data_IF_634147463836
#
_entry.id   IF_634147463836
#
_cell.length_a   1.000
_cell.length_b   1.000
_cell.length_c   1.000
_cell.angle_alpha   90.00
_cell.angle_beta   90.00
_cell.angle_gamma   90.00
#
_symmetry.space_group_name_H-M   'P 1'
#
loop_
_entity.id
_entity.type
_entity.pdbx_description
1 polymer ?
#
# COMPACT_ATOMS: atom_id res chain seq x y z
N UNK A 1 -24.11 -37.27 37.31
CA UNK A 1 -23.06 -38.09 36.43
C UNK A 1 -23.44 -37.57 35.08
N UNK A 2 -24.19 -38.46 34.51
CA UNK A 2 -23.99 -38.09 33.24
C UNK A 2 -24.67 -36.83 32.76
N UNK A 3 -25.60 -36.14 33.27
CA UNK A 3 -26.21 -34.59 33.31
C UNK A 3 -24.82 -33.85 33.15
N UNK A 4 -24.31 -33.77 34.05
CA UNK A 4 -23.15 -32.97 34.20
C UNK A 4 -21.99 -33.58 33.24
N UNK A 5 -21.42 -34.25 32.71
CA UNK A 5 -20.56 -34.95 31.46
C UNK A 5 -21.04 -34.21 30.46
N UNK A 6 -22.61 -34.33 30.14
CA UNK A 6 -23.16 -33.65 29.10
C UNK A 6 -22.92 -32.41 28.79
N UNK A 7 -23.32 -31.62 29.73
CA UNK A 7 -22.90 -30.36 29.82
C UNK A 7 -21.58 -29.71 29.80
N UNK A 8 -20.57 -30.39 30.54
CA UNK A 8 -19.15 -30.00 30.52
C UNK A 8 -18.97 -30.45 28.54
N UNK A 9 -19.18 -31.48 28.03
CA UNK A 9 -19.03 -31.46 26.93
C UNK A 9 -19.29 -30.48 25.55
N UNK A 10 -20.66 -30.14 25.86
CA UNK A 10 -21.32 -29.15 25.05
C UNK A 10 -20.30 -27.63 25.35
N UNK A 11 -20.50 -27.46 26.23
CA UNK A 11 -19.65 -26.13 27.14
C UNK A 11 -18.32 -26.40 26.31
N UNK A 12 -17.28 -27.16 26.67
CA UNK A 12 -15.97 -27.71 26.00
C UNK A 12 -15.90 -27.21 24.41
N UNK A 13 -16.68 -27.82 23.84
CA UNK A 13 -16.96 -27.98 22.42
C UNK A 13 -16.83 -26.22 21.85
N UNK A 14 -18.14 -25.73 22.31
CA UNK A 14 -18.30 -24.65 21.45
C UNK A 14 -17.14 -23.47 22.17
N UNK A 15 -16.44 -23.65 23.20
CA UNK A 15 -15.71 -22.98 23.62
C UNK A 15 -14.06 -23.46 22.96
N UNK A 16 -13.76 -24.64 22.67
CA UNK A 16 -12.81 -24.93 21.62
C UNK A 16 -12.97 -24.48 20.10
N UNK A 17 -14.25 -24.36 19.70
CA UNK A 17 -14.15 -23.80 18.18
C UNK A 17 -14.52 -22.24 18.31
N UNK A 18 -14.72 -21.49 19.89
CA UNK A 18 -14.40 -19.90 19.72
C UNK A 18 -12.45 -19.54 19.83
N UNK A 19 -12.56 -20.49 20.40
CA UNK A 19 -10.80 -20.46 20.19
C UNK A 19 -10.36 -20.50 19.00
N UNK A 20 -10.34 -21.56 17.97
CA UNK A 20 -10.05 -21.39 16.57
C UNK A 20 -10.66 -20.19 16.08
N UNK A 21 -11.81 -19.55 16.35
CA UNK A 21 -12.32 -18.83 15.73
C UNK A 21 -11.53 -17.34 15.86
N UNK A 22 -11.21 -17.48 16.71
CA UNK A 22 -10.80 -16.06 17.32
C UNK A 22 -9.15 -16.23 16.56
N UNK A 23 -8.45 -17.14 16.70
CA UNK A 23 -7.30 -17.34 16.23
C UNK A 23 -7.21 -17.00 14.63
N UNK A 24 -8.30 -17.42 13.60
CA UNK A 24 -8.14 -17.42 11.99
C UNK A 24 -8.67 -16.39 12.11
N UNK A 25 -10.11 -15.44 12.46
CA UNK A 25 -10.68 -14.36 12.59
C UNK A 25 -10.12 -13.17 12.90
N UNK A 26 -9.52 -12.91 14.14
CA UNK A 26 -8.69 -11.99 14.46
C UNK A 26 -9.23 -11.14 14.60
N UNK A 27 -10.89 -11.56 14.59
CA UNK A 27 -12.36 -10.94 14.99
C UNK A 27 -12.27 -9.86 16.53
N UNK A 28 -12.42 -8.87 17.10
CA UNK A 28 -12.76 -8.85 18.67
C UNK A 28 -13.38 -9.20 19.42
N UNK A 29 -13.20 -10.62 20.12
CA UNK A 29 -13.91 -11.03 20.82
C UNK A 29 -13.80 -10.83 22.53
N UNK A 30 -15.00 -10.11 23.25
CA UNK A 30 -14.07 -9.71 24.72
C UNK A 30 -14.62 -11.01 25.43
N UNK A 31 -13.51 -10.98 26.46
CA UNK A 31 -13.50 -12.32 27.14
C UNK A 31 -14.85 -12.56 27.96
N UNK A 32 -15.51 -11.86 28.56
CA UNK A 32 -17.13 -12.37 28.71
C UNK A 32 -17.72 -13.28 28.07
N UNK A 33 -17.33 -13.13 26.52
CA UNK A 33 -18.27 -13.84 25.63
C UNK A 33 -17.84 -15.51 25.49
N UNK A 34 -16.36 -15.69 25.88
CA UNK A 34 -16.37 -16.65 26.09
C UNK A 34 -16.79 -18.15 27.47
N UNK A 35 -17.37 -17.03 28.32
CA UNK A 35 -18.30 -17.71 28.74
C UNK A 35 -19.45 -17.87 28.90
N UNK A 36 -20.04 -16.63 28.36
CA UNK A 36 -21.64 -16.75 28.17
C UNK A 36 -22.52 -17.55 26.96
N UNK A 37 -21.58 -17.47 25.78
CA UNK A 37 -22.15 -17.78 24.67
C UNK A 37 -21.94 -19.47 24.55
N UNK A 38 -20.91 -20.10 25.26
CA UNK A 38 -20.90 -21.96 25.55
C UNK A 38 -22.00 -21.92 26.69
N UNK A 39 -22.16 -21.27 27.54
CA UNK A 39 -23.41 -21.16 28.40
C UNK A 39 -24.50 -21.31 27.71
N UNK A 40 -25.28 -20.17 27.23
CA UNK A 40 -26.24 -20.20 26.10
C UNK A 40 -26.48 -20.88 25.72
N UNK A 41 -25.54 -21.85 24.61
CA UNK A 41 -25.28 -23.22 23.85
C UNK A 41 -25.75 -24.61 24.81
N UNK A 42 -25.14 -24.19 25.90
CA UNK A 42 -25.70 -25.34 26.55
C UNK A 42 -27.43 -25.37 26.82
N UNK A 43 -27.74 -24.58 27.21
CA UNK A 43 -29.18 -24.32 27.46
C UNK A 43 -29.90 -24.63 26.33
N UNK A 44 -29.18 -24.17 25.16
CA UNK A 44 -29.93 -24.42 23.72
C UNK A 44 -30.08 -25.72 23.92
N UNK A 45 -29.05 -26.76 23.97
CA UNK A 45 -28.50 -28.32 23.66
C UNK A 45 -29.38 -29.03 24.57
N UNK A 46 -30.17 -28.10 26.04
CA UNK A 46 -31.15 -29.24 26.82
C UNK A 46 -32.51 -29.03 25.85
N UNK A 47 -32.30 -27.95 25.45
CA UNK A 47 -34.45 -27.64 25.10
C UNK A 47 -34.34 -28.22 23.41
N UNK A 48 -33.51 -28.07 22.56
CA UNK A 48 -33.64 -28.46 21.35
C UNK A 48 -32.26 -29.03 20.75
N UNK A 49 -31.49 -30.29 20.77
CA UNK A 49 -30.45 -30.69 20.46
C UNK A 49 -29.67 -30.32 18.81
N UNK A 50 -30.91 -30.80 17.97
CA UNK A 50 -30.22 -30.50 16.62
C UNK A 50 -30.13 -28.86 16.52
N UNK A 51 -30.72 -27.84 16.75
CA UNK A 51 -30.70 -26.66 16.44
C UNK A 51 -29.75 -26.03 17.72
N UNK A 52 -29.14 -26.43 18.57
CA UNK A 52 -27.55 -26.35 19.40
C UNK A 52 -26.51 -26.81 18.41
N UNK A 53 -27.08 -27.84 17.52
CA UNK A 53 -25.66 -28.36 16.59
C UNK A 53 -25.13 -27.67 15.72
N UNK A 54 -26.37 -27.26 14.52
CA UNK A 54 -26.72 -26.55 13.60
C UNK A 54 -26.06 -25.12 13.81
N UNK A 55 -27.01 -24.37 14.96
CA UNK A 55 -26.99 -22.83 15.49
C UNK A 55 -25.38 -22.37 15.52
N UNK A 56 -24.25 -23.49 16.02
CA UNK A 56 -22.76 -22.48 15.96
C UNK A 56 -22.53 -22.01 14.54
N UNK A 57 -22.51 -23.22 13.26
CA UNK A 57 -22.37 -23.01 12.19
C UNK A 57 -23.09 -21.23 11.84
N UNK A 58 -24.35 -21.57 11.91
CA UNK A 58 -25.36 -20.24 12.08
C UNK A 58 -24.87 -18.90 12.64
N UNK A 59 -24.24 -19.17 13.84
CA UNK A 59 -23.83 -17.92 14.97
C UNK A 59 -22.38 -17.45 14.30
N UNK A 60 -21.74 -18.27 13.77
CA UNK A 60 -20.14 -17.67 13.52
C UNK A 60 -20.18 -17.09 11.65
N UNK A 61 -21.05 -17.60 10.87
CA UNK A 61 -21.50 -17.22 9.53
C UNK A 61 -21.99 -16.12 10.24
N UNK A 62 -22.91 -15.26 10.76
CA UNK A 62 -24.15 -14.36 11.00
C UNK A 62 -22.97 -13.50 11.78
N UNK A 63 -22.03 -13.78 12.85
CA UNK A 63 -20.88 -12.74 13.25
C UNK A 63 -20.08 -12.15 12.54
N UNK A 64 -19.37 -13.33 11.28
CA UNK A 64 -18.49 -12.85 10.29
C UNK A 64 -19.31 -11.63 9.52
N UNK A 65 -20.06 -11.90 8.94
CA UNK A 65 -20.96 -11.06 8.01
C UNK A 65 -21.20 -9.27 8.83
N UNK A 66 -21.83 -9.73 9.92
CA UNK A 66 -21.72 -8.37 10.67
C UNK A 66 -20.58 -7.80 10.96
N UNK A 67 -19.66 -8.43 11.71
CA UNK A 67 -18.36 -7.76 11.56
C UNK A 67 -17.48 -7.23 10.71
N UNK A 68 -17.53 -8.13 9.14
CA UNK A 68 -16.19 -7.83 8.72
C UNK A 68 -17.02 -7.51 6.75
N UNK A 69 -17.73 -6.26 7.05
CA UNK A 69 -18.86 -5.80 5.82
C UNK A 69 -17.93 -5.77 4.58
N UNK A 70 -16.47 -5.39 4.77
CA UNK A 70 -15.72 -5.24 4.01
C UNK A 70 -15.18 -6.51 2.87
N UNK A 71 -15.24 -7.58 3.92
CA UNK A 71 -14.53 -9.05 3.13
C UNK A 71 -15.52 -9.14 2.49
N UNK A 72 -14.82 -10.22 1.41
CA UNK A 72 -15.29 -10.93 0.13
C UNK A 72 -16.33 -11.92 1.03
N UNK A 73 -17.54 -12.58 0.89
CA UNK A 73 -18.55 -13.00 0.73
C UNK A 73 -18.16 -14.37 1.45
N UNK A 74 -17.38 -15.08 0.52
CA UNK A 74 -16.51 -16.08 0.44
C UNK A 74 -15.60 -16.59 1.71
N UNK A 75 -14.94 -15.56 2.16
CA UNK A 75 -13.90 -15.37 3.38
C UNK A 75 -14.89 -15.58 4.21
N UNK A 76 -16.09 -14.88 4.60
CA UNK A 76 -16.71 -15.01 5.74
C UNK A 76 -17.11 -15.98 5.78
N UNK A 77 -17.72 -17.01 4.49
CA UNK A 77 -18.24 -17.87 4.79
C UNK A 77 -17.69 -19.12 5.64
N UNK A 78 -15.78 -18.69 4.72
CA UNK A 78 -14.69 -19.51 5.31
C UNK A 78 -14.76 -19.91 7.02
N UNK A 79 -14.07 -18.23 7.29
CA UNK A 79 -14.33 -18.17 8.61
C UNK A 79 -15.54 -18.67 9.54
N UNK A 80 -16.67 -18.77 9.16
CA UNK A 80 -17.82 -19.09 9.69
C UNK A 80 -18.26 -20.42 9.79
N UNK A 81 -17.26 -21.27 8.84
CA UNK A 81 -17.53 -22.92 8.52
C UNK A 81 -16.44 -23.52 9.27
N UNK A 82 -15.02 -22.87 9.01
CA UNK A 82 -13.82 -23.35 9.88
C UNK A 82 -13.74 -23.75 11.23
N UNK A 83 -14.01 -23.18 12.04
CA UNK A 83 -13.79 -23.62 13.59
C UNK A 83 -14.40 -25.03 14.18
N UNK A 84 -15.84 -24.64 13.38
CA UNK A 84 -16.88 -26.04 13.61
C UNK A 84 -16.30 -27.29 13.07
N UNK A 85 -15.61 -27.23 11.66
CA UNK A 85 -15.17 -28.27 10.69
C UNK A 85 -13.91 -28.91 11.30
N UNK A 86 -13.13 -28.23 11.93
CA UNK A 86 -11.81 -28.50 12.33
C UNK A 86 -12.03 -28.82 13.81
N UNK A 87 -12.59 -28.46 14.72
CA UNK A 87 -12.96 -28.79 16.08
C UNK A 87 -13.60 -30.32 16.06
N UNK A 88 -14.72 -30.61 14.54
CA UNK A 88 -15.31 -32.06 14.38
C UNK A 88 -14.28 -33.04 13.91
N UNK A 89 -13.23 -32.27 12.87
CA UNK A 89 -12.31 -33.12 12.42
C UNK A 89 -11.12 -33.76 13.48
N UNK A 90 -10.43 -32.93 14.32
CA UNK A 90 -9.92 -32.99 15.69
C UNK A 90 -10.40 -34.09 16.68
N UNK A 91 -11.43 -33.66 17.22
CA UNK A 91 -12.41 -34.32 18.15
C UNK A 91 -12.14 -36.16 16.85
N UNK A 92 -12.92 -36.22 16.40
CA UNK A 92 -12.85 -37.69 15.41
C UNK A 92 -11.30 -38.31 15.63
N UNK A 93 -10.01 -37.39 15.06
CA UNK A 93 -9.05 -38.16 14.54
C UNK A 93 -8.76 -38.19 16.18
N UNK A 94 -8.77 -37.42 17.05
CA UNK A 94 -8.71 -37.70 18.62
C UNK A 94 -9.31 -39.75 19.21
N UNK A 95 -10.47 -39.11 18.78
CA UNK A 95 -11.71 -40.21 19.45
C UNK A 95 -11.36 -41.65 18.90
N UNK A 96 -11.11 -41.57 17.35
CA UNK A 96 -11.28 -42.52 16.55
C UNK A 96 -9.87 -43.72 16.29
N UNK A 97 -8.82 -42.42 16.67
CA UNK A 97 -7.37 -42.71 15.96
C UNK A 97 -6.47 -42.89 17.04
N UNK A 98 -6.56 -41.70 18.17
CA UNK A 98 -5.26 -41.69 19.11
C UNK A 98 -5.70 -42.27 20.17
N UNK A 99 -7.04 -42.45 20.95
CA UNK A 99 -7.62 -43.38 22.49
C UNK A 99 -7.33 -44.50 22.07
N UNK A 100 -8.36 -45.11 20.66
CA UNK A 100 -8.07 -46.33 20.54
C UNK A 100 -6.51 -46.99 20.34
N UNK A 101 -5.67 -46.30 19.82
CA UNK A 101 -3.89 -46.44 20.10
C UNK A 101 -3.87 -46.90 21.34
N UNK A 102 -4.16 -46.15 22.20
CA UNK A 102 -4.14 -45.90 23.38
C UNK A 102 -4.45 -47.41 24.43
N UNK A 103 -5.75 -48.15 23.50
CA UNK A 103 -6.63 -49.00 24.39
C UNK A 103 -7.72 -48.84 24.84
N UNK A 104 -8.00 -47.18 24.92
CA UNK A 104 -9.36 -46.65 25.31
C UNK A 104 -10.13 -46.44 24.35
N UNK A 105 -11.42 -47.17 24.00
CA UNK A 105 -12.59 -47.20 23.20
C UNK A 105 -13.51 -45.79 24.16
N UNK A 106 -13.54 -44.65 22.81
CA UNK A 106 -14.25 -43.65 23.32
C UNK A 106 -15.84 -43.60 22.96
N UNK A 107 -15.96 -44.12 21.63
CA UNK A 107 -17.78 -43.88 21.37
C UNK A 107 -18.56 -45.31 21.36
N UNK A 108 -18.83 -45.20 22.95
CA UNK A 108 -19.32 -46.28 23.32
C UNK A 108 -21.05 -45.58 23.22
N UNK A 109 -21.93 -46.03 22.73
CA UNK A 109 -22.92 -45.36 22.45
C UNK A 109 -23.85 -45.16 22.92
N UNK A 110 -23.93 -45.49 24.36
CA UNK A 110 -24.78 -45.06 25.49
C UNK A 110 -24.70 -43.98 26.43
N UNK A 111 -23.52 -43.51 26.65
CA UNK A 111 -23.03 -42.41 27.49
C UNK A 111 -21.48 -41.59 27.30
N UNK A 112 -21.67 -40.39 27.53
CA UNK A 112 -21.11 -39.63 27.31
C UNK A 112 -19.88 -39.51 28.70
N UNK A 113 -18.57 -40.30 28.16
CA UNK A 113 -17.68 -40.74 29.12
C UNK A 113 -16.73 -39.47 29.30
N UNK A 114 -15.92 -39.48 30.59
CA UNK A 114 -14.78 -38.49 30.94
C UNK A 114 -14.11 -38.33 30.05
N UNK A 115 -13.74 -39.50 29.12
CA UNK A 115 -13.00 -38.90 27.92
C UNK A 115 -13.23 -38.59 26.79
N UNK A 116 -14.38 -38.45 26.52
CA UNK A 116 -15.00 -37.61 25.62
C UNK A 116 -14.55 -35.90 26.24
N UNK A 117 -14.72 -35.61 27.28
CA UNK A 117 -14.36 -34.42 28.22
C UNK A 117 -12.96 -33.69 27.68
N UNK A 118 -12.02 -35.59 28.16
CA UNK A 118 -10.58 -34.90 27.51
C UNK A 118 -10.22 -34.81 26.13
N UNK A 119 -11.28 -35.58 25.36
CA UNK A 119 -10.84 -35.32 24.03
C UNK A 119 -10.69 -33.70 23.63
N UNK A 120 -12.33 -33.19 24.08
CA UNK A 120 -12.20 -31.59 23.59
C UNK A 120 -11.20 -30.83 24.33
N UNK A 121 -10.96 -31.14 25.64
CA UNK A 121 -9.83 -30.53 25.89
C UNK A 121 -8.89 -30.39 25.09
N UNK A 122 -8.44 -31.40 24.44
CA UNK A 122 -7.27 -31.63 23.75
C UNK A 122 -7.43 -31.05 21.92
N UNK A 123 -8.66 -30.99 21.51
CA UNK A 123 -8.68 -30.43 20.73
C UNK A 123 -7.77 -29.42 19.83
N UNK A 124 -8.18 -28.00 20.98
CA UNK A 124 -7.41 -26.84 20.57
C UNK A 124 -6.07 -26.72 20.92
N UNK A 125 -4.98 -27.76 21.82
CA UNK A 125 -3.94 -27.77 21.92
C UNK A 125 -3.14 -28.62 20.43
N UNK A 126 -4.10 -29.67 19.93
CA UNK A 126 -3.67 -30.63 19.28
C UNK A 126 -3.50 -30.11 17.89
N UNK A 127 -4.94 -28.72 17.69
CA UNK A 127 -5.03 -28.00 16.57
C UNK A 127 -3.63 -27.02 16.66
N UNK A 128 -3.68 -26.24 17.21
CA UNK A 128 -2.18 -25.48 17.82
C UNK A 128 -0.81 -26.05 17.21
N UNK A 129 -0.67 -27.61 17.86
CA UNK A 129 0.73 -28.04 17.34
C UNK A 129 0.69 -28.57 15.55
N UNK A 130 -0.51 -28.90 15.28
CA UNK A 130 -0.67 -29.07 13.82
C UNK A 130 -0.14 -28.17 13.34
N UNK A 131 -0.88 -26.67 13.43
CA UNK A 131 -0.37 -25.77 12.54
C UNK A 131 0.56 -25.09 12.78
N UNK A 132 1.29 -24.92 13.62
CA UNK A 132 2.71 -24.96 13.83
C UNK A 132 3.38 -25.44 13.62
N UNK A 133 3.56 -26.91 13.05
CA UNK A 133 4.66 -28.25 12.87
C UNK A 133 4.26 -27.59 11.03
N UNK A 134 3.14 -27.21 10.71
CA UNK A 134 2.90 -27.09 9.41
C UNK A 134 3.18 -25.99 8.97
N UNK A 135 3.57 -25.12 9.90
CA UNK A 135 3.87 -23.29 9.28
C UNK A 135 2.95 -22.93 8.53
N UNK A 136 1.59 -22.96 9.08
CA UNK A 136 0.55 -22.15 8.60
C UNK A 136 0.55 -20.74 8.89
N UNK A 137 0.44 -19.60 8.19
CA UNK A 137 0.11 -18.47 8.77
C UNK A 137 -1.09 -17.86 8.38
N UNK A 138 -2.18 -17.81 9.18
CA UNK A 138 -3.50 -17.05 8.59
C UNK A 138 -3.50 -15.70 8.30
N UNK A 139 -2.41 -14.97 8.82
CA UNK A 139 -2.04 -13.97 8.25
C UNK A 139 -1.70 -13.64 7.17
N UNK A 140 -0.77 -14.24 6.40
CA UNK A 140 -0.55 -14.16 4.96
C UNK A 140 -1.64 -15.29 3.97
N UNK A 141 -2.48 -15.97 4.97
CA UNK A 141 -3.55 -16.65 3.81
C UNK A 141 -4.88 -15.23 4.09
N UNK A 142 -4.90 -14.88 5.08
CA UNK A 142 -5.81 -13.34 5.36
C UNK A 142 -5.89 -12.76 3.90
N UNK A 143 -4.28 -11.97 3.76
CA UNK A 143 -3.50 -11.14 2.73
C UNK A 143 -4.41 -11.35 1.11
N UNK A 144 -3.83 -13.12 0.94
CA UNK A 144 -3.74 -13.43 -0.26
C UNK A 144 -5.31 -13.54 -0.29
N UNK A 145 -6.04 -14.39 0.15
CA UNK A 145 -7.49 -14.20 0.34
C UNK A 145 -8.26 -12.88 -0.49
N UNK A 146 -7.98 -11.91 -0.10
CA UNK A 146 -7.99 -10.66 -0.25
C UNK A 146 -8.08 -10.42 -2.13
N UNK A 147 -7.36 -11.17 -2.70
CA UNK A 147 -7.21 -11.28 -4.49
C UNK A 147 -8.45 -11.68 -4.93
N UNK A 148 -9.12 -11.15 -6.04
CA UNK A 148 -9.86 -12.33 -6.50
C UNK A 148 -9.76 -13.62 -7.56
N UNK A 149 -8.26 -13.57 -7.60
CA UNK A 149 -7.69 -15.03 -7.91
C UNK A 149 -7.96 -15.96 -6.74
N UNK A 150 -8.12 -15.40 -5.61
CA UNK A 150 -8.33 -16.70 -4.17
C UNK A 150 -9.62 -17.13 -3.93
N UNK A 151 -10.68 -16.45 -4.68
CA UNK A 151 -12.10 -16.59 -4.75
C UNK A 151 -12.92 -17.84 -5.28
N UNK A 152 -11.36 -18.23 -6.08
CA UNK A 152 -12.20 -19.99 -6.88
C UNK A 152 -11.67 -20.86 -5.77
N UNK A 153 -10.39 -20.71 -5.22
CA UNK A 153 -10.00 -21.81 -4.23
C UNK A 153 -10.96 -21.67 -2.93
N UNK A 154 -11.12 -20.54 -2.39
CA UNK A 154 -12.04 -20.35 -1.27
C UNK A 154 -13.14 -20.70 -1.25
N UNK A 155 -13.94 -20.64 -2.37
CA UNK A 155 -15.29 -21.42 -3.26
C UNK A 155 -14.94 -23.11 -2.73
N UNK A 156 -13.81 -23.65 -3.58
CA UNK A 156 -14.00 -24.89 -3.56
C UNK A 156 -13.91 -25.52 -1.67
N UNK A 157 -12.51 -25.11 -1.67
CA UNK A 157 -12.75 -25.77 0.65
C UNK A 157 -14.02 -25.15 0.92
N UNK A 158 -14.69 -23.96 0.93
CA UNK A 158 -15.96 -23.72 1.68
C UNK A 158 -16.81 -24.97 0.89
N UNK A 159 -16.95 -25.55 -0.16
CA UNK A 159 -17.98 -26.27 -0.68
C UNK A 159 -17.12 -27.78 -0.02
N UNK A 160 -16.29 -28.06 0.22
CA UNK A 160 -15.06 -29.11 0.22
C UNK A 160 -15.49 -29.01 1.71
N UNK A 161 -15.85 -28.23 2.86
CA UNK A 161 -16.17 -28.07 4.05
C UNK A 161 -17.87 -28.41 4.69
N UNK A 162 -18.56 -28.31 3.30
CA UNK A 162 -19.95 -28.31 3.59
C UNK A 162 -20.30 -29.72 3.39
N UNK A 163 -19.85 -30.34 2.25
CA UNK A 163 -19.91 -31.27 1.59
C UNK A 163 -19.97 -32.73 2.77
N UNK A 164 -18.09 -31.94 3.71
CA UNK A 164 -18.00 -33.34 4.99
C UNK A 164 -19.08 -33.01 5.72
N UNK A 165 -19.46 -31.90 6.29
CA UNK A 165 -20.56 -31.66 7.14
C UNK A 165 -21.93 -32.69 6.83
N UNK A 166 -21.89 -32.65 5.36
CA UNK A 166 -23.26 -33.19 5.04
C UNK A 166 -22.95 -34.95 5.30
N UNK A 167 -21.80 -35.30 4.28
CA UNK A 167 -21.65 -36.76 4.92
C UNK A 167 -21.49 -37.12 5.90
N UNK A 168 -21.02 -36.40 7.06
CA UNK A 168 -21.03 -37.05 8.39
C UNK A 168 -22.01 -37.57 8.91
N UNK A 169 -22.61 -36.04 8.69
CA UNK A 169 -24.32 -36.14 9.10
C UNK A 169 -25.38 -37.06 8.82
N UNK A 170 -24.76 -37.87 7.48
CA UNK A 170 -25.61 -38.68 6.92
C UNK A 170 -25.61 -39.94 7.42
N UNK A 171 -24.20 -40.21 7.82
CA UNK A 171 -23.82 -41.73 8.49
C UNK A 171 -24.40 -41.30 10.13
N UNK A 172 -24.56 -40.13 10.64
CA UNK A 172 -25.53 -39.94 11.57
C UNK A 172 -26.54 -40.64 11.64
N UNK A 173 -27.33 -40.18 10.69
CA UNK A 173 -28.89 -40.50 10.48
C UNK A 173 -29.11 -42.09 9.89
N UNK A 174 -28.05 -42.50 9.43
CA UNK A 174 -28.14 -43.78 8.43
C UNK A 174 -27.27 -44.98 9.47
N UNK A 175 -26.51 -44.89 10.88
CA UNK A 175 -26.22 -45.16 11.98
C UNK A 175 -27.48 -46.60 12.46
N UNK A 176 -28.59 -46.71 12.25
CA UNK A 176 -29.57 -47.44 12.92
C UNK A 176 -29.60 -48.26 11.83
N UNK A 177 -29.22 -48.07 10.45
CA UNK A 177 -29.42 -48.92 9.11
C UNK A 177 -28.00 -49.89 8.62
N UNK A 178 -27.13 -49.15 8.66
CA UNK A 178 -25.49 -49.55 8.30
C UNK A 178 -25.10 -49.73 9.93
N UNK A 179 -24.87 -51.40 9.64
CA UNK A 179 -23.98 -51.71 11.18
C UNK A 179 -22.61 -51.27 11.07
N UNK A 180 -22.02 -50.80 9.69
CA UNK A 180 -20.48 -50.28 10.12
C UNK A 180 -20.64 -48.81 10.24
N UNK A 181 -21.30 -48.21 10.10
CA UNK A 181 -21.78 -46.49 10.14
C UNK A 181 -20.36 -46.15 10.90
N UNK A 182 -19.98 -46.33 12.03
CA UNK A 182 -19.11 -45.58 12.75
C UNK A 182 -17.95 -45.83 12.20
N UNK A 183 -17.46 -47.26 11.71
CA UNK A 183 -16.40 -47.50 10.67
C UNK A 183 -15.59 -46.29 9.66
N UNK A 184 -17.51 -46.34 8.80
CA UNK A 184 -17.02 -45.63 7.53
C UNK A 184 -17.17 -43.81 8.07
N UNK A 185 -17.71 -43.29 9.24
CA UNK A 185 -17.30 -41.88 9.64
C UNK A 185 -16.08 -41.80 10.24
N UNK A 186 -15.49 -42.96 10.89
CA UNK A 186 -14.02 -42.60 11.00
C UNK A 186 -13.04 -42.58 9.44
N UNK A 187 -13.19 -43.44 8.35
CA UNK A 187 -12.58 -43.81 7.46
C UNK A 187 -13.13 -42.32 6.46
N UNK A 188 -13.77 -41.97 6.63
CA UNK A 188 -14.05 -40.47 6.01
C UNK A 188 -13.45 -39.35 6.45
N UNK A 189 -13.32 -39.37 7.97
CA UNK A 189 -12.80 -38.61 8.75
C UNK A 189 -11.35 -38.89 8.51
N UNK A 190 -10.47 -39.52 8.56
CA UNK A 190 -9.47 -39.73 8.03
C UNK A 190 -9.08 -39.14 6.63
N UNK A 191 -9.80 -39.63 5.74
CA UNK A 191 -9.31 -39.66 4.18
C UNK A 191 -9.78 -37.95 4.19
N UNK A 192 -10.63 -36.82 4.54
CA UNK A 192 -11.18 -35.60 4.88
C UNK A 192 -10.20 -34.75 5.74
N UNK A 193 -9.69 -35.52 6.64
CA UNK A 193 -8.46 -34.37 7.63
C UNK A 193 -6.83 -34.31 6.30
N UNK A 194 -6.82 -35.27 5.87
CA UNK A 194 -5.32 -35.53 5.34
C UNK A 194 -5.93 -34.56 3.86
N UNK A 195 -6.83 -35.08 3.09
CA UNK A 195 -7.34 -33.76 1.95
C UNK A 195 -7.37 -31.95 2.14
N UNK A 196 -7.85 -31.87 3.34
CA UNK A 196 -8.11 -30.65 3.94
C UNK A 196 -6.79 -29.69 4.16
N UNK A 197 -5.82 -30.75 5.08
CA UNK A 197 -4.58 -30.03 5.47
C UNK A 197 -3.77 -30.28 4.08
N UNK A 198 -3.44 -30.76 2.71
CA UNK A 198 -3.41 -30.66 1.58
C UNK A 198 -3.39 -29.41 0.92
N UNK A 199 -4.95 -29.23 0.89
CA UNK A 199 -5.89 -27.55 0.68
C UNK A 199 -4.96 -26.44 1.62
N UNK A 200 -4.98 -26.90 2.44
CA UNK A 200 -4.09 -25.66 3.56
C UNK A 200 -2.90 -25.08 2.79
N UNK A 201 -2.02 -26.32 2.84
CA UNK A 201 -0.46 -26.50 2.55
C UNK A 201 -0.85 -25.41 1.46
N UNK A 202 -1.24 -25.91 -0.05
CA UNK A 202 -1.24 -25.58 -1.36
C UNK A 202 -1.90 -23.98 -0.87
N UNK A 203 -2.79 -23.85 -0.34
CA UNK A 203 -3.26 -22.09 -0.13
C UNK A 203 -1.90 -21.60 0.55
N UNK A 204 -1.58 -22.00 1.90
CA UNK A 204 -0.13 -21.54 2.00
C UNK A 204 0.98 -21.04 1.05
N UNK A 205 1.12 -22.35 0.40
CA UNK A 205 2.14 -22.03 0.05
C UNK A 205 2.00 -21.83 -1.39
N UNK A 206 0.92 -20.78 -2.18
CA UNK A 206 0.12 -20.28 -3.33
C UNK A 206 0.71 -18.69 -3.08
N UNK A 207 0.21 -18.95 -1.52
CA UNK A 207 0.18 -17.41 -0.83
C UNK A 207 1.51 -16.49 -0.49
N UNK A 208 2.49 -17.64 -0.19
CA UNK A 208 3.54 -16.71 0.17
C UNK A 208 4.22 -17.09 -1.45
N UNK A 209 4.45 -17.53 -1.97
CA UNK A 209 4.63 -17.60 -3.59
C UNK A 209 4.43 -16.20 -3.77
N UNK A 210 3.26 -15.58 -4.03
CA UNK A 210 2.58 -14.63 -4.64
C UNK A 210 2.98 -13.05 -3.83
N UNK A 211 3.13 -13.39 -2.18
CA UNK A 211 4.17 -12.21 -1.86
C UNK A 211 5.25 -11.95 -1.86
N UNK A 212 6.13 -12.86 -2.02
CA UNK A 212 7.64 -13.21 -2.49
C UNK A 212 7.85 -12.47 -4.37
N UNK A 213 6.61 -12.80 -4.96
CA UNK A 213 7.06 -12.18 -6.45
C UNK A 213 6.27 -10.56 -6.52
N UNK A 214 5.38 -10.12 -5.54
CA UNK A 214 5.83 -8.85 -5.32
C UNK A 214 6.34 -8.09 -4.68
N UNK A 215 6.89 -8.49 -4.11
CA UNK A 215 7.95 -8.01 -3.21
C UNK A 215 9.02 -7.81 -4.30
N UNK A 216 9.55 -8.87 -4.63
CA UNK A 216 10.83 -9.14 -5.93
C UNK A 216 10.24 -8.00 -7.19
N UNK A 217 8.63 -7.65 -7.46
CA UNK A 217 8.47 -6.59 -8.14
C UNK A 217 8.54 -4.87 -8.01
N UNK A 218 8.44 -5.14 -6.64
CA UNK A 218 8.32 -3.86 -5.84
C UNK A 218 10.27 -3.72 -5.94
N UNK A 219 10.88 -4.06 -5.26
CA UNK A 219 12.12 -3.98 -5.55
C UNK A 219 12.65 -3.67 -6.66
N UNK A 220 12.06 -4.24 -7.50
CA UNK A 220 12.92 -4.04 -9.01
C UNK A 220 12.60 -2.63 -9.67
N UNK A 221 11.52 -2.22 -9.06
CA UNK A 221 10.54 -1.20 -9.77
C UNK A 221 11.61 0.09 -8.65
N UNK A 222 11.87 0.11 -7.59
CA UNK A 222 12.84 0.80 -6.58
C UNK A 222 14.28 0.75 -7.24
N UNK A 223 14.68 -0.14 -7.76
CA UNK A 223 16.12 -0.39 -8.30
C UNK A 223 16.17 0.47 -9.74
N UNK A 224 15.63 0.54 -10.08
CA UNK A 224 14.83 1.05 -11.75
C UNK A 224 14.65 2.77 -11.58
N UNK A 225 14.35 2.70 -10.58
CA UNK A 225 14.21 4.59 -10.28
C UNK A 225 15.44 5.15 -9.69
N UNK A 226 15.82 4.13 -9.14
CA UNK A 226 17.18 4.64 -8.38
C UNK A 226 18.48 4.63 -9.63
N UNK A 227 18.04 3.39 -10.67
CA UNK A 227 19.24 3.66 -11.77
C UNK A 227 19.45 4.75 -12.61
N UNK A 228 17.85 5.02 -12.82
CA UNK A 228 17.53 6.38 -13.75
C UNK A 228 17.92 7.47 -12.99
N UNK A 229 18.04 8.06 -11.62
CA UNK A 229 17.91 8.59 -11.08
C UNK A 229 19.53 8.68 -10.67
N UNK A 230 20.42 7.63 -10.70
CA UNK A 230 22.10 8.04 -10.64
C UNK A 230 23.14 8.51 -12.40
N UNK A 231 22.11 7.66 -13.33
CA UNK A 231 22.06 8.05 -14.85
C UNK A 231 22.28 9.96 -14.75
N UNK A 232 20.68 10.40 -14.37
CA UNK A 232 20.69 11.56 -14.33
C UNK A 232 21.49 12.50 -13.70
N UNK A 233 22.05 11.69 -12.24
CA UNK A 233 23.29 13.04 -11.39
C UNK A 233 24.55 12.72 -12.46
N UNK A 234 24.87 11.24 -12.60
CA UNK A 234 26.03 11.22 -13.67
C UNK A 234 25.73 12.12 -14.82
N UNK A 235 24.91 12.59 -15.63
CA UNK A 235 25.22 13.48 -17.02
C UNK A 235 25.01 14.42 -16.05
N UNK A 236 24.59 15.43 -15.16
CA UNK A 236 24.66 16.50 -14.48
C UNK A 236 26.08 16.39 -14.05
N UNK A 237 26.93 15.87 -13.49
CA UNK A 237 28.31 15.53 -13.34
C UNK A 237 29.43 15.76 -14.44
N UNK A 238 28.89 15.18 -15.60
CA UNK A 238 28.99 15.56 -16.81
C UNK A 238 29.04 16.94 -17.80
N UNK A 239 28.31 17.44 -17.33
CA UNK A 239 28.04 18.63 -17.80
C UNK A 239 28.24 19.58 -16.83
N UNK A 240 28.50 19.94 -15.91
CA UNK A 240 29.64 20.37 -13.99
C UNK A 240 30.83 20.23 -15.07
N UNK A 241 31.25 19.46 -15.37
CA UNK A 241 32.91 19.06 -15.65
C UNK A 241 33.13 20.14 -16.39
N UNK A 242 32.64 19.77 -17.97
CA UNK A 242 32.93 20.73 -19.20
C UNK A 242 32.31 21.73 -19.32
N UNK A 243 31.89 22.40 -17.87
CA UNK A 243 31.34 23.74 -18.31
C UNK A 243 32.68 24.05 -17.29
N UNK A 244 33.15 23.67 -16.74
CA UNK A 244 34.66 24.04 -15.13
C UNK A 244 35.58 23.69 -16.50
N UNK A 245 35.72 23.24 -17.34
CA UNK A 245 36.60 22.94 -18.48
C UNK A 245 36.67 24.04 -19.37
N UNK A 246 35.54 24.49 -19.96
CA UNK A 246 35.80 24.99 -21.08
C UNK A 246 35.96 26.87 -20.59
N UNK A 247 35.27 27.04 -18.95
CA UNK A 247 35.38 27.88 -17.76
C UNK A 247 37.28 28.35 -17.81
N UNK A 248 37.73 27.65 -17.48
CA UNK A 248 39.49 27.42 -16.82
C UNK A 248 40.01 27.82 -18.36
N UNK A 249 39.55 27.39 -19.64
CA UNK A 249 40.26 27.51 -20.96
C UNK A 249 40.02 29.35 -21.19
N UNK A 250 38.65 29.78 -20.73
CA UNK A 250 38.61 31.05 -21.10
C UNK A 250 39.11 32.35 -20.10
N UNK A 251 39.37 31.88 -18.82
CA UNK A 251 40.29 32.33 -18.16
C UNK A 251 41.89 32.67 -18.37
N UNK A 252 42.07 30.84 -18.85
CA UNK A 252 43.27 31.07 -18.82
C UNK A 252 44.26 31.73 -20.29
N UNK A 253 43.16 31.89 -21.32
CA UNK A 253 43.34 32.86 -22.14
C UNK A 253 43.38 34.52 -22.11
N UNK A 254 42.38 34.82 -21.32
CA UNK A 254 42.52 36.14 -21.20
C UNK A 254 43.52 36.36 -19.97
N UNK A 255 44.02 35.92 -19.29
CA UNK A 255 45.32 35.70 -17.96
C UNK A 255 46.19 35.73 -19.40
N UNK A 256 46.71 35.00 -20.22
CA UNK A 256 47.93 35.39 -21.47
C UNK A 256 47.51 36.00 -22.49
N UNK A 257 46.26 36.85 -22.62
CA UNK A 257 46.36 37.97 -23.41
C UNK A 257 46.68 39.31 -22.42
N UNK A 258 46.50 39.10 -21.38
CA UNK A 258 46.55 40.62 -20.33
C UNK A 258 47.67 40.44 -19.68
N UNK A 259 48.80 39.59 -19.48
CA UNK A 259 50.14 39.21 -19.95
C UNK A 259 51.38 39.70 -20.47
N UNK A 260 50.55 39.01 -22.09
CA UNK A 260 51.29 39.61 -23.53
C UNK A 260 51.00 41.50 -23.96
N UNK A 261 50.02 42.16 -22.62
CA UNK A 261 49.24 43.12 -23.27
C UNK A 261 49.10 43.54 -24.79
N UNK A 262 48.13 42.22 -25.18
CA UNK A 262 47.75 42.20 -25.82
C UNK A 262 46.38 42.34 -26.23
N UNK A 263 46.04 43.67 -26.10
CA UNK A 263 44.34 44.03 -26.26
C UNK A 263 43.42 43.21 -27.35
N UNK A 264 43.87 43.30 -28.58
CA UNK A 264 43.13 43.15 -29.60
C UNK A 264 42.86 41.54 -29.44
N UNK A 265 43.50 40.90 -28.53
CA UNK A 265 43.67 39.20 -28.26
C UNK A 265 42.35 39.07 -27.27
N UNK A 266 42.53 40.04 -26.28
CA UNK A 266 41.22 40.22 -25.04
C UNK A 266 40.12 40.27 -25.76
N UNK A 267 39.93 41.27 -26.90
CA UNK A 267 38.75 42.09 -27.36
C UNK A 267 38.01 40.77 -27.89
N UNK A 268 38.91 39.72 -28.70
CA UNK A 268 38.48 38.83 -29.52
C UNK A 268 37.88 37.68 -28.54
N UNK A 269 38.74 37.71 -27.19
CA UNK A 269 38.19 36.16 -26.53
C UNK A 269 36.64 36.84 -26.09
N UNK A 270 36.78 38.15 -25.63
CA UNK A 270 35.84 38.75 -24.85
C UNK A 270 34.33 38.72 -25.97
N UNK A 271 35.07 39.02 -27.10
CA UNK A 271 33.68 39.07 -27.85
C UNK A 271 33.25 37.83 -28.46
N UNK A 272 33.75 36.46 -28.31
CA UNK A 272 33.83 34.97 -28.48
C UNK A 272 33.19 34.61 -27.57
N UNK A 273 33.09 35.14 -25.95
CA UNK A 273 32.29 34.75 -25.18
C UNK A 273 30.74 35.73 -24.90
N UNK A 274 30.97 36.10 -25.22
CA UNK A 274 29.82 37.56 -25.54
C UNK A 274 29.30 37.23 -27.26
N UNK A 275 30.07 36.40 -27.58
CA UNK A 275 28.92 35.45 -29.12
C UNK A 275 28.67 34.63 -28.68
N UNK A 276 28.93 33.33 -28.19
CA UNK A 276 28.30 32.29 -27.13
C UNK A 276 27.81 32.31 -26.47
N UNK A 277 27.42 33.55 -25.30
CA UNK A 277 26.85 33.73 -24.52
C UNK A 277 25.89 35.16 -24.61
N UNK A 278 25.97 35.54 -26.05
CA UNK A 278 26.06 37.07 -26.21
C UNK A 278 24.09 37.26 -26.95
N UNK A 279 23.74 36.11 -27.22
CA UNK A 279 21.92 36.34 -27.76
C UNK A 279 21.63 36.28 -25.80
N UNK A 280 22.00 35.95 -24.88
CA UNK A 280 21.31 35.87 -23.51
C UNK A 280 21.44 37.44 -22.84
N UNK A 281 22.48 37.74 -23.15
CA UNK A 281 23.39 38.26 -21.60
C UNK A 281 22.44 39.94 -21.70
N UNK A 282 22.17 40.36 -22.90
CA UNK A 282 21.71 42.05 -23.03
C UNK A 282 20.52 41.85 -23.34
N UNK A 283 19.68 41.00 -23.37
CA UNK A 283 18.19 41.32 -23.24
C UNK A 283 17.81 41.67 -21.62
N UNK A 284 17.57 42.82 -21.79
CA UNK A 284 16.93 43.64 -20.30
C UNK A 284 16.10 43.25 -18.91
N UNK A 285 15.86 41.57 -19.33
CA UNK A 285 14.70 41.07 -18.50
C UNK A 285 15.23 40.25 -17.50
N UNK A 286 16.61 39.47 -17.94
CA UNK A 286 16.78 38.15 -16.83
C UNK A 286 17.80 39.18 -15.90
N UNK A 287 17.45 39.55 -15.33
CA UNK A 287 18.43 40.13 -13.53
C UNK A 287 19.33 38.78 -12.84
N UNK A 288 20.12 38.17 -13.71
CA UNK A 288 20.72 36.82 -12.88
C UNK A 288 21.62 37.80 -11.57
N UNK A 289 21.41 38.74 -11.29
CA UNK A 289 21.75 39.47 -9.86
C UNK A 289 20.93 38.89 -8.80
N UNK A 290 19.28 38.89 -9.49
CA UNK A 290 18.57 38.72 -8.45
C UNK A 290 18.31 36.98 -7.98
N UNK A 291 19.12 36.60 -8.78
CA UNK A 291 18.91 35.06 -8.36
C UNK A 291 20.32 34.88 -7.32
N UNK A 292 21.22 35.84 -6.89
CA UNK A 292 22.34 36.35 -5.97
C UNK A 292 21.59 36.03 -4.52
N UNK A 293 20.20 36.54 -4.91
CA UNK A 293 19.63 36.45 -2.99
C UNK A 293 19.24 35.10 -2.77
N UNK A 294 18.94 34.18 -3.71
CA UNK A 294 18.54 33.03 -3.21
C UNK A 294 20.00 32.27 -2.22
N UNK A 295 20.55 31.62 -1.26
CA UNK A 295 21.01 31.34 -0.31
C UNK A 295 21.66 30.06 -0.85
N UNK A 296 20.86 28.88 -1.27
CA UNK A 296 20.55 27.69 -1.47
C UNK A 296 21.05 27.65 -3.10
N UNK A 297 22.27 26.92 -2.88
CA UNK A 297 22.84 26.42 -4.16
C UNK A 297 22.04 25.71 -5.47
N UNK A 298 22.07 24.85 -4.73
CA UNK A 298 20.92 23.62 -5.17
C UNK A 298 19.69 24.27 -6.18
N UNK A 299 18.93 24.67 -4.89
CA UNK A 299 17.72 25.73 -5.16
C UNK A 299 17.74 26.64 -5.96
N UNK A 300 19.20 27.90 -6.41
CA UNK A 300 19.49 28.36 -7.32
C UNK A 300 19.83 27.93 -8.24
N UNK A 301 20.36 26.27 -8.47
CA UNK A 301 20.96 26.05 -9.66
C UNK A 301 20.02 25.57 -10.60
N UNK A 302 18.81 24.49 -9.69
CA UNK A 302 17.56 24.47 -10.66
C UNK A 302 16.89 25.54 -11.02
N UNK A 303 16.48 26.51 -10.45
CA UNK A 303 15.51 27.42 -10.72
C UNK A 303 16.67 28.27 -12.02
N UNK A 304 17.62 28.53 -12.45
CA UNK A 304 18.35 29.07 -13.27
C UNK A 304 18.48 27.87 -14.54
N UNK A 305 18.65 26.43 -14.20
CA UNK A 305 18.25 25.64 -15.24
C UNK A 305 17.08 25.74 -15.93
N UNK A 306 16.01 25.88 -15.04
CA UNK A 306 14.51 25.61 -16.06
C UNK A 306 14.49 27.54 -16.69
N UNK A 307 15.28 29.11 -15.62
CA UNK A 307 15.02 29.83 -16.80
C UNK A 307 15.71 29.49 -18.12
N UNK A 308 16.97 28.94 -17.96
CA UNK A 308 17.60 29.19 -19.29
C UNK A 308 17.01 27.86 -20.16
N UNK A 309 16.12 26.96 -19.89
CA UNK A 309 15.52 26.37 -20.23
C UNK A 309 14.20 26.85 -21.62
N UNK A 310 13.60 27.83 -20.39
CA UNK A 310 12.02 28.45 -21.03
C UNK A 310 13.02 29.84 -22.06
N UNK A 311 14.32 30.13 -21.74
CA UNK A 311 14.51 31.31 -22.17
C UNK A 311 14.68 30.35 -24.09
N UNK A 312 15.53 29.46 -24.17
CA UNK A 312 16.19 28.79 -25.36
C UNK A 312 15.27 28.28 -26.02
N UNK A 313 13.79 28.44 -25.36
CA UNK A 313 12.57 27.51 -25.83
C UNK A 313 11.81 28.99 -26.71
N UNK A 314 12.27 30.14 -26.38
CA UNK A 314 12.00 31.36 -26.61
C UNK A 314 10.77 32.40 -25.41
N UNK A 315 10.65 31.81 -24.37
CA UNK A 315 9.87 32.48 -23.71
C UNK A 315 10.52 33.96 -23.04
N UNK A 316 9.92 34.48 -23.11
CA UNK A 316 10.07 36.26 -22.34
C UNK A 316 9.91 35.99 -21.01
N UNK A 317 11.12 35.54 -20.22
CA UNK A 317 11.30 35.52 -18.43
C UNK A 317 11.13 37.13 -17.64
N UNK A 318 10.60 36.53 -16.34
CA UNK A 318 10.81 37.60 -15.38
C UNK A 318 10.90 37.02 -14.13
N UNK A 319 12.12 37.34 -13.30
CA UNK A 319 12.30 37.04 -12.27
C UNK A 319 12.21 38.08 -10.96
N UNK A 320 11.83 37.52 -9.84
CA UNK A 320 11.54 39.06 -8.32
C UNK A 320 12.16 37.68 -7.55
N UNK A 321 12.99 38.24 -6.99
CA UNK A 321 13.65 37.83 -5.94
C UNK A 321 14.23 39.15 -4.92
N UNK A 322 13.54 39.68 -4.36
CA UNK A 322 13.98 41.12 -3.46
C UNK A 322 14.82 40.97 -2.53
N UNK A 323 14.89 40.05 -1.54
CA UNK A 323 14.98 39.85 -0.52
C UNK A 323 15.88 38.74 0.03
N UNK A 324 17.15 38.72 0.98
CA UNK A 324 17.76 37.01 0.74
C UNK A 324 16.95 35.79 1.12
N UNK A 325 17.16 34.95 0.48
CA UNK A 325 16.37 33.94 1.15
C UNK A 325 17.69 32.61 1.58
N UNK A 326 17.47 32.63 2.59
CA UNK A 326 18.08 31.54 3.43
C UNK A 326 17.89 30.02 4.01
N UNK A 327 16.43 30.19 4.34
CA UNK A 327 15.48 29.53 4.49
C UNK A 327 14.06 28.73 3.87
N UNK A 328 13.74 27.81 3.66
CA UNK A 328 12.67 27.36 2.43
C UNK A 328 11.41 26.89 3.56
N UNK A 329 11.48 26.71 4.90
CA UNK A 329 10.45 26.48 5.49
C UNK A 329 9.84 24.59 5.17
N UNK A 330 10.20 24.03 4.34
CA UNK A 330 10.38 23.08 4.25
C UNK A 330 11.27 22.43 3.31
N UNK A 331 11.44 21.23 3.69
CA UNK A 331 12.81 20.26 3.11
C UNK A 331 13.06 20.41 1.87
N UNK A 332 14.65 21.00 1.94
CA UNK A 332 15.48 21.48 0.51
C UNK A 332 14.64 20.63 -0.73
N UNK A 333 14.71 19.40 -0.69
CA UNK A 333 14.41 18.04 -2.32
C UNK A 333 13.05 18.57 -2.34
N UNK A 334 11.96 18.60 -1.00
CA UNK A 334 10.61 19.16 -1.30
C UNK A 334 10.42 20.31 -2.35
N UNK A 335 11.31 21.51 -1.90
CA UNK A 335 11.21 22.81 -2.56
C UNK A 335 11.34 22.42 -3.94
N UNK A 336 12.90 22.02 -3.83
CA UNK A 336 13.01 21.64 -5.51
C UNK A 336 11.98 21.20 -5.98
N UNK A 337 11.73 20.00 -5.73
CA UNK A 337 10.58 19.06 -6.34
C UNK A 337 8.88 20.34 -6.51
N UNK A 338 8.91 20.54 -5.80
CA UNK A 338 7.40 21.66 -6.06
C UNK A 338 8.10 22.68 -7.41
N UNK A 339 9.27 23.03 -7.08
CA UNK A 339 9.50 24.09 -7.73
C UNK A 339 10.04 23.70 -9.76
N UNK A 340 10.57 22.34 -9.40
CA UNK A 340 10.70 21.80 -10.58
C UNK A 340 9.14 21.87 -11.53
N UNK A 341 8.57 20.96 -10.87
CA UNK A 341 7.01 20.60 -11.56
C UNK A 341 6.38 21.96 -11.91
N UNK A 342 6.18 23.11 -11.45
CA UNK A 342 5.50 24.13 -11.63
C UNK A 342 5.95 24.87 -12.83
N UNK A 343 7.60 25.30 -12.78
CA UNK A 343 8.31 25.33 -14.17
C UNK A 343 8.25 24.61 -15.18
N UNK A 344 7.95 23.37 -14.78
CA UNK A 344 8.22 22.28 -15.87
C UNK A 344 6.54 22.63 -16.83
N UNK A 345 5.24 22.75 -15.86
CA UNK A 345 4.42 22.86 -16.14
C UNK A 345 4.21 24.49 -16.99
N UNK A 346 4.62 25.29 -16.85
CA UNK A 346 5.02 26.67 -17.19
C UNK A 346 5.50 26.90 -18.34
N UNK A 347 6.56 25.91 -17.96
CA UNK A 347 7.12 26.13 -19.98
C UNK A 347 6.47 25.69 -20.94
N UNK A 348 5.92 24.34 -20.88
CA UNK A 348 5.29 24.13 -21.61
C UNK A 348 4.47 24.50 -21.78
N UNK A 349 3.13 25.29 -20.93
CA UNK A 349 2.02 26.04 -21.20
C UNK A 349 2.67 27.07 -22.21
N UNK A 350 3.54 28.16 -21.78
CA UNK A 350 3.87 28.96 -22.49
C UNK A 350 4.38 29.03 -23.85
N UNK A 351 4.62 27.13 -24.17
CA UNK A 351 5.23 27.53 -25.46
C UNK A 351 4.12 27.35 -26.70
N UNK A 352 2.68 26.81 -25.96
CA UNK A 352 1.64 27.45 -27.10
C UNK A 352 0.70 28.11 -27.01
N UNK A 353 1.23 29.31 -26.27
CA UNK A 353 0.43 30.55 -25.55
C UNK A 353 0.90 31.45 -27.03
N UNK A 354 0.43 31.98 -27.50
CA UNK A 354 0.91 33.58 -28.33
C UNK A 354 1.72 34.52 -27.69
N UNK A 355 1.12 34.90 -26.31
CA UNK A 355 2.35 35.42 -25.94
C UNK A 355 3.03 34.65 -24.80
N UNK A 356 4.42 34.35 -25.41
CA UNK A 356 5.43 33.36 -24.82
C UNK A 356 5.93 33.86 -23.03
N UNK A 357 5.18 33.89 -22.08
CA UNK A 357 5.66 34.45 -21.10
C UNK A 357 6.29 33.27 -19.99
N UNK A 358 6.88 33.70 -19.19
CA UNK A 358 6.88 33.40 -17.35
C UNK A 358 7.69 33.80 -16.80
N UNK A 359 6.85 34.11 -14.99
CA UNK A 359 7.30 34.75 -14.30
C UNK A 359 7.86 33.44 -13.03
N UNK A 360 8.55 33.98 -12.69
CA UNK A 360 8.55 33.42 -11.41
C UNK A 360 9.14 34.90 -10.42
N UNK A 361 8.47 34.21 -8.98
CA UNK A 361 8.41 35.49 -7.86
C UNK A 361 9.18 34.46 -6.55
N UNK A 362 10.16 34.80 -5.80
CA UNK A 362 10.48 34.11 -4.44
C UNK A 362 9.66 35.80 -3.56
N UNK A 363 9.18 35.77 -2.90
CA UNK A 363 8.92 36.93 -1.79
C UNK A 363 8.76 36.67 -0.23
N UNK A 364 10.04 36.93 0.51
CA UNK A 364 10.26 36.63 1.83
C UNK A 364 9.31 37.67 2.50
N UNK A 365 8.69 37.51 3.90
CA UNK A 365 8.03 38.28 4.24
C UNK A 365 8.06 37.43 6.43
N UNK A 366 7.90 38.57 6.94
CA UNK A 366 8.14 37.81 8.38
C UNK A 366 7.49 36.36 9.02
N UNK A 367 7.10 36.33 8.47
CA UNK A 367 6.25 34.98 8.73
C UNK A 367 5.87 33.94 7.61
N UNK A 368 6.46 34.29 6.34
CA UNK A 368 6.17 33.44 5.28
C UNK A 368 7.37 33.88 3.89
N UNK A 369 7.42 32.65 3.61
CA UNK A 369 7.80 32.41 1.51
C UNK A 369 6.69 32.43 0.78
N UNK A 370 6.72 33.08 0.17
CA UNK A 370 5.66 32.68 -0.61
C UNK A 370 6.99 32.34 -2.32
N UNK A 371 6.24 31.51 -3.01
CA UNK A 371 6.80 31.31 -4.51
C UNK A 371 5.65 31.11 -4.75
N UNK A 372 5.28 32.13 -6.40
CA UNK A 372 4.68 32.37 -7.46
C UNK A 372 5.39 31.92 -8.75
N UNK A 373 4.22 31.32 -9.52
CA UNK A 373 5.04 30.83 -10.97
C UNK A 373 3.63 30.93 -11.68
N UNK A 374 3.76 32.19 -12.67
CA UNK A 374 2.75 32.53 -13.59
C UNK A 374 3.20 32.25 -14.93
N UNK A 375 2.40 31.93 -15.97
CA UNK A 375 2.44 31.89 -17.50
C UNK A 375 1.57 31.92 -18.43
N UNK A 376 1.91 32.44 -19.55
CA UNK A 376 0.97 32.54 -20.80
C UNK A 376 0.08 31.32 -20.72
N UNK A 377 -0.63 31.24 -20.89
CA UNK A 377 -2.20 29.95 -21.40
C UNK A 377 -2.52 30.37 -22.99
N UNK A 378 -2.83 29.35 -24.03
CA UNK A 378 -3.39 29.29 -24.74
C UNK A 378 -4.85 29.45 -24.94
N UNK A 379 -5.62 29.25 -24.00
CA UNK A 379 -7.16 29.60 -23.76
C UNK A 379 -6.80 30.79 -22.98
N UNK A 380 -7.85 31.65 -22.68
CA UNK A 380 -8.56 32.36 -22.16
C UNK A 380 -8.53 32.50 -20.11
N UNK A 381 -9.06 31.33 -20.04
CA UNK A 381 -9.19 30.10 -18.70
C UNK A 381 -8.92 29.14 -18.88
N UNK A 382 -8.39 28.45 -17.88
CA UNK A 382 -8.03 26.88 -17.44
C UNK A 382 -9.12 26.25 -16.54
N UNK A 383 -9.34 25.49 -16.76
CA UNK A 383 -10.32 24.59 -15.65
C UNK A 383 -9.61 24.36 -14.52
N UNK A 384 -9.50 24.86 -13.38
CA UNK A 384 -9.09 24.48 -12.47
C UNK A 384 -9.02 23.67 -11.49
N UNK A 385 -10.44 23.29 -11.46
CA UNK A 385 -11.28 22.58 -10.37
C UNK A 385 -10.69 20.62 -10.17
N UNK A 386 -10.21 20.26 -11.03
CA UNK A 386 -9.35 19.16 -11.00
C UNK A 386 -8.23 18.75 -11.56
N UNK A 387 -7.32 19.92 -10.91
CA UNK A 387 -6.00 19.81 -11.62
C UNK A 387 -5.12 19.28 -10.58
N UNK A 388 -5.36 18.66 -9.48
CA UNK A 388 -4.28 18.14 -8.21
C UNK A 388 -5.08 16.57 -8.13
N UNK A 389 -6.00 15.90 -9.01
CA UNK A 389 -6.61 14.82 -8.64
C UNK A 389 -5.89 13.84 -9.98
N UNK A 390 -5.05 12.45 -9.38
CA UNK A 390 -4.31 11.71 -10.13
C UNK A 390 -4.74 11.33 -11.08
N UNK A 391 -3.88 10.91 -12.06
CA UNK A 391 -3.84 10.81 -13.74
C UNK A 391 -5.21 12.45 -14.08
N UNK A 392 -5.39 13.27 -14.44
CA UNK A 392 -6.20 14.59 -14.64
C UNK A 392 -4.81 15.26 -15.58
N UNK A 393 -4.65 15.26 -16.65
CA UNK A 393 -4.34 15.60 -17.81
C UNK A 393 -4.52 16.11 -18.79
N UNK A 394 -4.71 17.58 -19.20
CA UNK A 394 -5.16 18.06 -20.66
C UNK A 394 -4.33 17.23 -22.00
N UNK A 395 -3.26 16.82 -21.75
CA UNK A 395 -2.17 16.62 -22.42
C UNK A 395 -2.06 14.85 -23.33
N UNK A 396 -2.83 13.92 -22.49
CA UNK A 396 -2.97 12.40 -23.03
C UNK A 396 -2.73 11.68 -21.99
N UNK A 397 -3.22 10.61 -22.51
CA UNK A 397 -2.67 9.39 -21.18
C UNK A 397 -1.49 8.80 -20.58
N UNK A 398 -1.30 8.56 -19.64
CA UNK A 398 0.27 8.37 -19.26
C UNK A 398 0.73 9.51 -17.99
N UNK A 399 0.22 10.89 -18.45
CA UNK A 399 0.54 12.43 -17.83
C UNK A 399 -0.57 13.18 -16.83
N UNK A 400 0.02 14.08 -15.73
CA UNK A 400 -0.90 14.57 -14.49
C UNK A 400 -0.88 13.61 -13.40
N UNK A 401 0.94 13.74 -13.14
CA UNK A 401 1.35 13.42 -12.15
C UNK A 401 1.89 14.20 -11.50
N UNK A 402 2.75 15.34 -11.97
CA UNK A 402 3.74 16.59 -11.81
C UNK A 402 2.16 17.32 -10.43
N UNK A 403 1.30 17.68 -10.58
CA UNK A 403 0.38 18.25 -9.79
C UNK A 403 0.00 17.57 -8.78
N UNK A 404 -1.10 16.54 -8.92
CA UNK A 404 -0.80 15.40 -7.72
C UNK A 404 0.14 15.03 -6.85
N UNK A 405 1.98 15.11 -7.50
CA UNK A 405 2.66 14.96 -6.34
C UNK A 405 3.16 16.49 -5.55
N UNK A 406 3.08 17.60 -6.14
CA UNK A 406 2.55 18.97 -5.93
C UNK A 406 1.99 18.50 -4.23
N UNK A 407 0.89 18.05 -4.56
CA UNK A 407 -0.44 18.12 -3.76
C UNK A 407 0.51 17.03 -2.53
N UNK A 408 0.47 16.03 -2.67
CA UNK A 408 1.43 14.91 -1.96
C UNK A 408 2.04 15.76 -0.39
N UNK A 409 3.28 16.53 -1.60
CA UNK A 409 4.09 16.95 -1.17
C UNK A 409 3.42 17.94 0.42
N UNK A 410 2.33 18.68 -0.23
CA UNK A 410 1.60 19.88 0.45
C UNK A 410 1.31 19.05 1.50
N UNK A 411 0.36 18.21 1.42
CA UNK A 411 -0.20 17.43 2.39
C UNK A 411 0.68 16.98 3.57
N UNK A 412 1.95 16.89 3.56
CA UNK A 412 3.25 16.97 4.81
C UNK A 412 3.32 18.38 5.48
N UNK A 413 2.79 19.33 4.87
CA UNK A 413 3.44 20.39 5.53
C UNK A 413 1.72 21.48 5.79
N UNK A 414 1.36 21.15 7.07
CA UNK A 414 -0.13 21.60 7.56
C UNK A 414 0.06 23.49 7.11
N UNK A 415 0.75 24.24 7.11
CA UNK A 415 1.11 25.11 7.20
C UNK A 415 1.06 25.61 6.21
N UNK A 416 1.32 25.29 5.01
CA UNK A 416 1.35 25.33 3.75
C UNK A 416 0.05 25.33 2.80
N UNK A 417 -0.39 26.14 1.61
CA UNK A 417 -1.38 26.66 1.21
C UNK A 417 -0.49 26.43 -0.30
N UNK A 418 -1.61 26.30 -1.51
CA UNK A 418 -1.35 26.98 -2.71
C UNK A 418 -2.67 26.93 -3.33
N UNK A 419 -2.50 28.17 -4.02
CA UNK A 419 -3.74 28.77 -4.77
C UNK A 419 -3.73 28.74 -6.25
N UNK A 420 -4.30 28.56 -6.89
CA UNK A 420 -4.04 28.21 -8.82
C UNK A 420 -5.52 29.43 -9.01
N UNK A 421 -4.52 30.44 -10.27
CA UNK A 421 -5.92 31.02 -10.57
C UNK A 421 -5.59 31.17 -12.07
N UNK A 422 -6.54 30.81 -12.78
CA UNK A 422 -6.76 31.83 -14.55
C UNK A 422 -7.78 32.26 -14.95
N UNK A 423 -7.02 33.32 -15.79
CA UNK A 423 -7.65 35.01 -16.00
C UNK A 423 -6.99 35.14 -17.40
N UNK A 424 -7.59 35.62 -18.16
CA UNK A 424 -6.89 36.90 -19.58
C UNK A 424 -5.70 35.95 -19.77
N UNK A 425 -5.68 34.59 -20.05
CA UNK A 425 -4.81 33.92 -20.66
C UNK A 425 -3.51 33.84 -20.09
N UNK A 426 -3.71 33.94 -18.84
CA UNK A 426 -2.57 33.86 -17.54
C UNK A 426 -2.91 32.58 -16.86
N UNK A 427 -2.20 31.97 -16.21
CA UNK A 427 -2.22 30.72 -15.11
C UNK A 427 -1.25 31.50 -14.00
N UNK A 428 -1.47 31.45 -13.24
CA UNK A 428 -0.40 31.57 -11.84
C UNK A 428 -1.03 30.47 -10.84
N UNK A 429 -0.01 29.84 -10.29
CA UNK A 429 0.08 29.36 -8.91
C UNK A 429 1.20 29.79 -7.78
N UNK A 430 0.32 29.70 -6.42
CA UNK A 430 1.19 30.81 -5.54
C UNK A 430 0.66 29.51 -4.39
N UNK A 431 2.35 29.20 -4.21
CA UNK A 431 2.51 28.54 -2.55
C UNK A 431 2.97 29.95 -1.67
N UNK A 432 2.15 29.56 -0.40
CA UNK A 432 2.24 30.21 0.81
C UNK A 432 3.04 28.90 1.69
N UNK A 433 4.75 29.51 2.14
CA UNK A 433 4.92 28.64 3.27
C UNK A 433 5.06 29.43 4.21
N UNK A 434 4.35 28.94 5.50
CA UNK A 434 4.12 30.20 6.66
C UNK A 434 5.33 28.81 7.57
N UNK A 435 5.65 29.83 8.53
CA UNK A 435 6.77 29.50 9.65
C UNK A 435 6.07 28.95 11.05
#
# INVERSE_FOLDING_TARGET
MELFLNVANVYLKILAQMLIFKQISELPIKRKWFLIIPAAFVGLFSVVPPIAYFGSFIMYIAYCFYMNKNQSRMMNLFYGLYPVVVESLFGRMLGYNVFPMLGITVFNEAMISGYDILIELLIFPAYLLIIHSLKIDFKDLKEGFKRQYFNTILLIINLSMILYIILVSLFVVLRNQLSDADMWRGQLNNLYIILFFIMLLYVNATSKEKLEQEIVAQKDRQLKELSNYSHHVESLYSEIRSFRHDYLNILTSLKLGIENKDLPAIQRIYEDVLKESGKSFYDKKFDIARLSNIKNDAVKSVLSAKLLEAQNKGIDITVEVEEPIDDFQIEILDFITILSILCDNAIEASQKAQQKKLSVALIKSEMALVLVVENATEAEKVDVTHLFERGVSTKGEGRGLGLYNVQQIMDRYPKCSISTKSINYQFSQTITFIQ
#
